data_IF_094651406947
#
_entry.id   IF_094651406947
#
_cell.length_a   1.000
_cell.length_b   1.000
_cell.length_c   1.000
_cell.angle_alpha   90.00
_cell.angle_beta   90.00
_cell.angle_gamma   90.00
#
_symmetry.space_group_name_H-M   'P 1'
#
loop_
_entity.id
_entity.type
_entity.pdbx_description
1 polymer ?
#
# COMPACT_ATOMS: atom_id res chain seq x y z
N UNK A 1 2.88 20.33 24.39
CA UNK A 1 2.24 18.83 23.83
C UNK A 1 2.10 18.82 22.52
N UNK A 2 3.01 17.92 21.89
CA UNK A 2 2.85 17.51 20.42
C UNK A 2 1.89 17.06 20.15
N UNK A 3 1.04 17.69 19.23
CA UNK A 3 -0.26 17.50 18.32
C UNK A 3 0.13 16.35 17.50
N UNK A 4 -0.79 15.01 18.29
CA UNK A 4 -0.17 14.09 17.23
C UNK A 4 -1.35 14.29 16.12
N UNK A 5 -0.41 14.41 15.07
CA UNK A 5 -1.25 14.37 13.57
C UNK A 5 -2.25 12.87 13.25
N UNK A 6 -3.21 13.03 12.94
CA UNK A 6 -3.91 11.98 12.53
C UNK A 6 -3.61 11.83 11.34
N UNK A 7 -3.41 10.16 11.56
CA UNK A 7 -3.56 9.63 10.01
C UNK A 7 -5.30 9.29 9.95
N UNK A 8 -5.58 10.63 8.37
CA UNK A 8 -6.77 10.29 7.82
C UNK A 8 -6.35 8.66 7.32
N UNK A 9 -7.71 8.39 7.03
CA UNK A 9 -8.11 7.23 6.05
C UNK A 9 -7.93 5.49 6.82
N UNK A 10 -7.31 5.44 7.60
CA UNK A 10 -7.36 4.36 8.56
C UNK A 10 -6.59 3.27 7.12
N UNK A 11 -5.76 3.53 6.20
CA UNK A 11 -4.97 2.61 5.99
C UNK A 11 -3.78 1.59 6.18
N UNK A 12 -3.40 2.74 7.82
CA UNK A 12 -2.41 2.05 8.81
C UNK A 12 -3.01 2.31 9.89
N UNK A 13 -3.04 1.35 10.70
CA UNK A 13 -3.29 1.57 12.36
C UNK A 13 -2.92 2.72 12.76
N UNK A 14 -3.46 3.17 13.62
CA UNK A 14 -3.70 4.61 14.05
C UNK A 14 -2.61 4.49 15.28
N UNK A 15 -2.22 3.62 15.96
CA UNK A 15 -1.07 3.07 16.55
C UNK A 15 0.01 2.65 15.56
N UNK A 16 1.17 3.47 15.81
CA UNK A 16 2.41 2.98 15.08
C UNK A 16 3.17 1.77 15.70
N UNK A 17 2.66 1.15 16.97
CA UNK A 17 2.93 -0.03 17.83
C UNK A 17 2.53 -1.20 17.41
N UNK A 18 1.26 -0.83 16.83
CA UNK A 18 0.23 -2.12 15.80
C UNK A 18 1.38 -2.43 14.33
N UNK A 19 1.86 -1.61 13.93
CA UNK A 19 2.50 -1.81 12.65
C UNK A 19 3.97 -2.29 12.80
N UNK A 20 4.82 -1.99 13.85
CA UNK A 20 5.82 -2.23 14.40
C UNK A 20 5.63 -3.80 15.48
N UNK A 21 4.43 -4.17 15.79
CA UNK A 21 4.44 -5.44 16.04
C UNK A 21 4.15 -5.95 14.97
N UNK A 22 3.53 -6.07 14.34
CA UNK A 22 3.36 -6.86 12.72
C UNK A 22 4.51 -6.88 12.16
N UNK A 23 5.24 -5.74 11.78
CA UNK A 23 6.71 -6.71 11.23
C UNK A 23 7.96 -6.98 12.51
N UNK A 24 7.74 -7.36 13.38
CA UNK A 24 8.56 -7.82 14.39
C UNK A 24 8.22 -9.43 14.10
N UNK A 25 6.97 -9.44 14.28
CA UNK A 25 6.33 -10.66 14.23
C UNK A 25 6.53 -11.58 12.92
N UNK A 26 6.55 -10.77 11.75
CA UNK A 26 6.64 -10.87 10.21
C UNK A 26 8.31 -11.88 10.07
N UNK A 27 9.00 -10.57 10.58
CA UNK A 27 10.59 -11.02 10.42
C UNK A 27 10.97 -12.08 10.69
N UNK A 28 9.86 -12.76 11.76
CA UNK A 28 10.16 -14.03 12.48
C UNK A 28 10.38 -15.04 11.46
N UNK A 29 8.81 -14.92 10.92
CA UNK A 29 8.35 -15.79 9.97
C UNK A 29 9.44 -15.54 8.41
N UNK A 30 10.44 -14.31 8.23
CA UNK A 30 10.90 -13.96 7.44
C UNK A 30 12.13 -14.57 7.40
N UNK A 31 12.76 -14.72 8.62
CA UNK A 31 14.02 -15.60 8.96
C UNK A 31 13.54 -17.12 8.69
N UNK A 32 12.68 -17.43 8.90
CA UNK A 32 12.69 -19.40 9.43
C UNK A 32 12.18 -19.65 7.64
N UNK A 33 11.35 -18.78 6.95
CA UNK A 33 11.53 -18.92 5.45
C UNK A 33 12.85 -18.81 5.11
N UNK A 34 13.35 -18.16 4.87
CA UNK A 34 14.89 -17.89 3.71
C UNK A 34 15.58 -18.75 4.18
N UNK A 35 15.88 -19.77 5.44
CA UNK A 35 16.48 -20.82 5.51
C UNK A 35 16.11 -22.41 4.76
N UNK A 36 14.79 -22.53 4.22
CA UNK A 36 13.73 -23.33 3.60
C UNK A 36 13.75 -22.97 2.30
N UNK A 37 13.70 -21.95 1.76
CA UNK A 37 13.52 -21.46 0.06
C UNK A 37 14.01 -20.85 -0.40
N UNK A 38 14.01 -21.12 -1.94
CA UNK A 38 15.04 -19.84 -2.38
C UNK A 38 14.27 -18.81 -3.00
N UNK A 39 15.14 -17.65 -2.63
CA UNK A 39 14.74 -16.34 -3.18
C UNK A 39 14.01 -15.79 -4.45
N UNK A 40 13.68 -15.07 -4.55
CA UNK A 40 12.60 -15.05 -5.72
C UNK A 40 13.61 -14.45 -6.47
N UNK A 41 13.65 -14.51 -8.08
CA UNK A 41 14.67 -13.90 -8.73
C UNK A 41 14.38 -12.38 -8.91
N UNK A 42 13.11 -12.01 -8.57
CA UNK A 42 13.02 -10.16 -8.66
C UNK A 42 13.38 -10.08 -7.73
N UNK A 43 13.86 -10.43 -6.39
CA UNK A 43 13.91 -9.90 -5.16
C UNK A 43 15.77 -10.02 -4.72
N UNK A 44 16.27 -11.04 -5.79
CA UNK A 44 17.43 -10.85 -5.86
C UNK A 44 18.35 -10.30 -7.06
N UNK A 45 17.18 -10.15 -7.87
CA UNK A 45 17.89 -9.05 -9.02
C UNK A 45 17.59 -7.07 -8.14
N UNK A 46 16.57 -7.26 -6.89
CA UNK A 46 16.63 -5.96 -6.58
C UNK A 46 17.91 -6.18 -5.87
N UNK A 47 18.57 -6.74 -5.21
CA UNK A 47 19.14 -7.09 -3.87
C UNK A 47 20.76 -7.00 -4.71
N UNK A 48 20.71 -7.29 -5.85
CA UNK A 48 21.64 -7.25 -6.71
C UNK A 48 21.86 -5.79 -7.28
N UNK A 49 20.85 -5.12 -7.50
CA UNK A 49 20.79 -3.61 -8.09
C UNK A 49 21.11 -3.10 -6.78
N UNK A 50 21.00 -2.99 -5.79
CA UNK A 50 21.49 -2.19 -4.87
C UNK A 50 22.61 -2.21 -4.21
N UNK A 51 23.08 -3.70 -3.51
CA UNK A 51 24.53 -3.92 -3.93
C UNK A 51 25.64 -3.37 -4.45
N UNK A 52 25.29 -3.31 -5.86
CA UNK A 52 26.49 -2.73 -6.91
C UNK A 52 26.38 -1.24 -7.11
N UNK A 53 25.07 -0.71 -7.07
CA UNK A 53 25.23 1.30 -7.11
C UNK A 53 25.34 1.21 -5.65
N UNK A 54 26.16 2.34 -5.50
CA UNK A 54 26.68 2.40 -4.36
C UNK A 54 26.16 3.90 -3.94
N UNK A 55 25.65 4.89 -4.70
CA UNK A 55 24.37 5.99 -4.40
C UNK A 55 23.41 5.59 -3.97
N UNK A 56 22.68 4.17 -4.92
CA UNK A 56 21.73 3.97 -3.89
C UNK A 56 21.90 3.07 -2.73
N UNK A 57 23.01 2.03 -2.78
CA UNK A 57 23.66 1.29 -1.34
C UNK A 57 23.87 2.32 0.02
N UNK A 58 24.56 3.65 -0.57
CA UNK A 58 24.66 4.71 0.67
C UNK A 58 23.40 5.23 1.00
N UNK A 59 22.50 5.31 0.29
CA UNK A 59 21.10 6.51 0.56
C UNK A 59 19.85 5.08 1.25
N UNK A 60 20.00 3.83 1.09
CA UNK A 60 19.03 3.15 1.67
C UNK A 60 19.62 3.33 2.79
N UNK A 61 20.85 2.39 2.98
CA UNK A 61 21.63 2.10 4.59
C UNK A 61 21.38 3.70 5.24
N UNK A 62 21.36 4.44 4.85
CA UNK A 62 21.31 5.91 5.50
C UNK A 62 19.59 6.02 5.83
N UNK A 63 18.49 5.68 4.73
CA UNK A 63 17.44 6.01 5.08
C UNK A 63 16.61 5.15 6.18
N UNK A 64 17.09 3.47 6.29
CA UNK A 64 17.41 3.01 7.51
C UNK A 64 17.66 3.49 8.51
N UNK A 65 18.67 3.69 8.35
CA UNK A 65 19.41 4.33 9.64
C UNK A 65 19.45 5.35 10.48
N UNK A 66 18.46 6.34 9.42
CA UNK A 66 17.48 7.76 9.96
C UNK A 66 16.58 7.18 10.63
N UNK A 67 15.33 6.67 10.08
CA UNK A 67 14.19 5.46 10.44
C UNK A 67 14.53 5.27 12.01
N UNK A 68 15.64 4.62 12.39
CA UNK A 68 16.06 4.15 13.65
C UNK A 68 16.59 5.14 14.36
N UNK A 69 17.12 6.12 14.25
CA UNK A 69 17.41 6.75 15.39
C UNK A 69 16.51 7.89 15.04
N UNK A 70 15.42 7.88 14.65
CA UNK A 70 14.69 8.58 15.15
C UNK A 70 13.20 7.66 16.05
N UNK A 71 14.02 6.64 16.22
CA UNK A 71 13.47 5.89 17.14
C UNK A 71 11.91 4.92 16.65
N UNK A 72 11.82 4.64 15.85
CA UNK A 72 10.83 3.93 14.64
C UNK A 72 11.48 2.28 14.92
N UNK A 73 9.90 1.42 14.61
CA UNK A 73 10.69 0.11 14.75
C UNK A 73 10.54 -0.36 13.65
N UNK A 74 11.21 -0.75 12.54
CA UNK A 74 11.14 -1.67 11.09
C UNK A 74 10.75 -2.99 11.42
N UNK A 75 11.29 -3.96 11.71
CA UNK A 75 11.55 -5.01 12.07
C UNK A 75 12.61 -5.61 11.70
N UNK A 76 13.81 -4.90 10.16
CA UNK A 76 15.00 -4.92 10.43
C UNK A 76 16.09 -4.21 10.43
N UNK A 77 17.23 -4.50 10.34
CA UNK A 77 18.30 -3.74 11.13
C UNK A 77 19.29 -3.03 9.75
N UNK A 78 18.61 -3.72 8.61
CA UNK A 78 20.15 -3.31 7.11
C UNK A 78 19.14 -3.65 6.02
N UNK A 79 19.79 -3.54 4.63
CA UNK A 79 18.88 -4.07 3.65
C UNK A 79 19.02 -5.39 3.27
N UNK A 80 19.87 -6.21 4.20
CA UNK A 80 20.18 -8.13 3.70
C UNK A 80 19.20 -8.42 4.71
N UNK A 81 18.25 -8.24 5.82
CA UNK A 81 17.55 -8.23 6.63
C UNK A 81 16.18 -7.83 5.86
N UNK A 82 16.13 -6.62 5.28
CA UNK A 82 14.93 -6.30 4.42
C UNK A 82 14.83 -6.83 2.96
N UNK A 83 15.68 -7.57 2.48
CA UNK A 83 15.46 -8.50 1.15
C UNK A 83 15.21 -9.35 1.78
N UNK A 84 15.11 -10.57 2.47
CA UNK A 84 14.81 -10.96 3.37
C UNK A 84 12.93 -11.08 3.96
N UNK A 85 12.92 -10.10 4.62
CA UNK A 85 11.65 -9.67 4.76
C UNK A 85 10.44 -9.36 3.39
N UNK A 86 11.44 -8.70 2.76
CA UNK A 86 10.91 -8.27 1.36
C UNK A 86 10.19 -9.60 0.65
N UNK A 87 11.41 -10.58 0.18
CA UNK A 87 10.91 -11.76 -0.34
C UNK A 87 9.66 -12.67 0.19
N UNK A 88 9.89 -12.69 1.57
CA UNK A 88 8.87 -13.43 2.38
C UNK A 88 7.08 -12.58 2.26
N UNK A 89 7.23 -11.05 1.58
CA UNK A 89 6.29 -10.45 1.80
C UNK A 89 5.58 -11.44 0.18
N UNK A 90 6.14 -11.67 -0.52
CA UNK A 90 6.05 -11.76 -1.97
C UNK A 90 4.70 -13.15 -1.89
N UNK A 91 4.31 -14.08 -0.86
CA UNK A 91 3.67 -14.74 -0.73
C UNK A 91 2.88 -14.15 0.44
N UNK A 92 2.45 -13.18 0.62
CA UNK A 92 1.74 -12.65 2.04
C UNK A 92 0.41 -12.30 1.23
N UNK A 93 -0.40 -13.18 1.87
CA UNK A 93 -2.12 -13.24 1.68
C UNK A 93 -2.65 -12.62 2.59
N UNK A 94 -3.23 -11.16 2.30
CA UNK A 94 -3.71 -10.25 3.71
C UNK A 94 -4.83 -11.04 4.30
N UNK A 95 -4.67 -10.94 5.80
CA UNK A 95 -5.60 -11.60 6.58
C UNK A 95 -6.55 -10.23 7.19
N UNK A 96 -8.17 -10.32 7.13
CA UNK A 96 -9.02 -9.42 7.63
C UNK A 96 -8.25 -9.31 8.85
N UNK A 97 -8.23 -8.22 10.04
CA UNK A 97 -7.93 -7.60 11.01
C UNK A 97 -8.92 -6.25 11.22
N UNK A 98 -9.26 -6.70 12.36
CA UNK A 98 -10.00 -5.00 13.09
C UNK A 98 -9.23 -3.91 13.77
N UNK A 99 -8.45 -3.93 13.85
CA UNK A 99 -7.56 -3.10 14.06
C UNK A 99 -7.04 -2.43 13.03
N UNK A 100 -6.62 -3.05 12.05
CA UNK A 100 -6.27 -2.63 11.28
C UNK A 100 -6.34 -3.00 9.62
N UNK A 101 -6.48 -2.05 8.31
CA UNK A 101 -6.49 -2.23 6.93
C UNK A 101 -5.17 -2.65 6.37
N UNK A 102 -4.14 -3.53 6.72
CA UNK A 102 -2.78 -3.80 6.07
C UNK A 102 -2.72 -4.70 5.05
N UNK A 103 -3.10 -3.92 4.08
CA UNK A 103 -3.81 -4.26 2.49
C UNK A 103 -1.88 -4.18 1.49
N UNK A 104 -1.26 -3.42 1.88
CA UNK A 104 -0.20 -2.97 1.50
C UNK A 104 1.11 -3.72 2.25
N UNK A 105 1.74 -4.91 2.50
CA UNK A 105 2.25 -5.34 3.08
C UNK A 105 3.76 -5.27 3.16
N UNK A 106 3.77 -4.85 1.69
CA UNK A 106 5.35 -4.08 1.14
C UNK A 106 5.30 -2.61 1.87
N UNK A 107 4.75 -1.89 1.56
CA UNK A 107 3.81 -0.53 2.07
C UNK A 107 4.63 -0.58 3.82
N UNK A 108 3.94 -1.70 4.82
CA UNK A 108 4.45 -1.99 6.20
C UNK A 108 6.02 -1.74 6.05
N UNK A 109 6.66 -2.26 5.59
CA UNK A 109 7.97 -2.66 5.31
C UNK A 109 8.90 -0.90 4.86
N UNK A 110 8.33 -0.16 4.27
CA UNK A 110 9.03 0.86 3.88
C UNK A 110 8.67 2.35 4.01
N UNK A 111 7.45 2.31 4.70
CA UNK A 111 6.64 3.56 5.06
C UNK A 111 7.48 4.51 5.61
N UNK A 112 8.63 4.01 6.59
CA UNK A 112 9.30 5.01 7.50
C UNK A 112 10.65 5.63 6.54
N UNK A 113 11.38 4.26 5.73
CA UNK A 113 12.68 4.80 4.91
C UNK A 113 12.17 5.86 4.11
N UNK A 114 10.88 5.01 3.19
CA UNK A 114 10.34 6.21 2.02
C UNK A 114 9.90 7.93 2.72
N UNK A 115 9.99 8.17 4.25
CA UNK A 115 9.98 9.44 4.82
C UNK A 115 10.95 10.34 5.21
N UNK A 116 12.24 9.39 4.99
CA UNK A 116 13.49 10.02 5.81
C UNK A 116 14.31 10.77 4.99
N UNK A 117 15.05 11.88 5.16
CA UNK A 117 16.22 13.03 3.88
C UNK A 117 16.46 12.18 3.12
N UNK A 118 17.18 10.80 3.21
CA UNK A 118 17.77 10.28 1.91
C UNK A 118 17.11 9.14 1.65
N UNK A 119 15.80 9.01 2.20
CA UNK A 119 14.87 7.98 1.29
C UNK A 119 14.12 8.94 0.23
N UNK A 120 13.77 10.26 0.37
CA UNK A 120 13.36 11.29 -1.05
C UNK A 120 14.53 10.78 -1.97
N UNK A 121 15.60 11.00 -1.93
CA UNK A 121 16.21 10.72 -3.13
C UNK A 121 16.03 9.08 -3.87
N UNK A 122 15.98 8.43 -2.72
CA UNK A 122 16.08 6.81 -3.42
C UNK A 122 14.81 6.39 -4.40
N UNK A 123 13.61 7.19 -3.31
CA UNK A 123 12.19 6.70 -3.92
C UNK A 123 12.14 7.39 -4.86
N UNK A 124 12.43 8.41 -5.60
CA UNK A 124 12.61 9.16 -6.70
C UNK A 124 13.61 8.73 -7.91
N UNK A 125 14.74 7.57 -7.52
CA UNK A 125 15.44 7.32 -8.45
C UNK A 125 14.72 6.54 -9.53
N UNK A 126 15.06 6.40 -10.83
CA UNK A 126 13.54 5.75 -12.02
C UNK A 126 14.30 4.30 -11.84
N UNK A 127 15.70 3.88 -12.03
CA UNK A 127 16.21 2.54 -11.88
C UNK A 127 15.43 1.66 -10.85
N UNK A 128 16.02 2.21 -9.26
CA UNK A 128 15.40 1.81 -8.47
C UNK A 128 13.72 1.36 -8.21
N UNK A 129 13.06 2.29 -9.21
CA UNK A 129 11.66 1.91 -9.07
C UNK A 129 11.15 0.72 -10.20
N UNK A 130 12.04 1.23 -11.27
CA UNK A 130 12.04 0.01 -12.13
C UNK A 130 12.23 -1.59 -11.59
N UNK A 131 12.93 -1.28 -10.89
CA UNK A 131 13.43 -2.83 -9.82
C UNK A 131 12.05 -3.13 -8.62
N UNK A 132 11.64 -2.01 -7.98
CA UNK A 132 10.40 -2.20 -7.41
C UNK A 132 9.33 -2.71 -8.14
N UNK A 133 9.08 -2.29 -9.01
CA UNK A 133 8.13 -2.59 -9.67
C UNK A 133 7.87 -4.24 -10.33
N UNK A 134 9.42 -4.66 -10.43
CA UNK A 134 9.01 -5.77 -11.08
C UNK A 134 8.73 -7.00 -9.85
N UNK A 135 8.97 -6.65 -8.64
CA UNK A 135 8.74 -7.08 -7.44
C UNK A 135 7.82 -7.19 -6.79
N UNK A 136 7.03 -6.02 -6.78
CA UNK A 136 5.44 -5.61 -7.19
C UNK A 136 4.54 -6.23 -7.52
N UNK A 137 5.11 -6.34 -9.00
CA UNK A 137 4.55 -7.08 -10.62
C UNK A 137 4.38 -8.92 -9.66
N UNK A 138 5.37 -9.39 -9.15
CA UNK A 138 5.52 -10.71 -8.81
C UNK A 138 4.18 -10.90 -7.32
N UNK A 139 4.18 -9.89 -6.41
CA UNK A 139 3.07 -9.85 -5.53
C UNK A 139 2.04 -9.75 -5.89
N UNK A 140 1.89 -8.57 -7.35
CA UNK A 140 0.40 -8.87 -7.58
C UNK A 140 0.19 -10.04 -8.52
N UNK A 141 1.08 -10.72 -8.93
CA UNK A 141 0.45 -12.27 -9.21
C UNK A 141 0.25 -12.96 -8.54
N UNK A 142 1.09 -13.17 -7.45
CA UNK A 142 0.46 -13.95 -6.38
C UNK A 142 -1.13 -13.57 -5.59
N UNK A 143 -0.99 -12.55 -5.60
CA UNK A 143 -2.69 -11.82 -5.04
C UNK A 143 -3.56 -12.80 -6.25
N UNK A 144 -2.98 -12.71 -7.29
CA UNK A 144 -4.32 -12.57 -8.37
C UNK A 144 -4.33 -13.83 -8.60
N UNK A 145 -3.60 -15.16 -7.60
CA UNK A 145 -3.50 -16.21 -7.93
C UNK A 145 -4.44 -17.06 -6.66
N UNK A 146 -5.04 -18.51 -7.48
CA UNK A 146 -5.48 -19.26 -6.04
C UNK A 146 -5.06 -19.01 -4.48
N UNK A 147 -3.68 -19.17 -4.73
CA UNK A 147 -2.70 -19.58 -3.36
C UNK A 147 -3.54 -18.24 -2.95
N UNK A 148 -3.27 -16.83 -2.95
CA UNK A 148 -4.10 -15.90 -2.29
C UNK A 148 -4.87 -16.05 -1.65
N UNK A 149 -6.42 -17.13 -1.66
CA UNK A 149 -7.42 -17.59 -0.34
C UNK A 149 -6.98 -18.11 0.53
N UNK A 150 -6.24 -17.80 1.21
CA UNK A 150 -5.54 -18.29 2.52
C UNK A 150 -7.12 -17.98 3.71
N UNK A 151 -7.17 -16.78 3.48
CA UNK A 151 -7.85 -16.07 4.26
C UNK A 151 -9.39 -15.70 3.73
N UNK A 152 -9.62 -15.91 3.03
CA UNK A 152 -11.09 -16.27 2.45
C UNK A 152 -11.81 -16.85 2.78
N UNK A 153 -12.31 -17.18 4.42
CA UNK A 153 -13.12 -18.34 4.76
C UNK A 153 -13.76 -17.51 5.85
N UNK A 154 -14.21 -18.17 6.40
CA UNK A 154 -15.53 -17.62 7.67
C UNK A 154 -15.06 -17.90 9.25
N UNK A 155 -13.53 -18.18 8.99
CA UNK A 155 -12.74 -18.31 10.36
C UNK A 155 -12.62 -17.35 11.06
N UNK A 156 -12.72 -17.05 11.94
CA UNK A 156 -12.76 -15.61 13.46
C UNK A 156 -10.96 -16.32 13.58
N UNK A 157 -10.02 -15.22 13.67
CA UNK A 157 -10.34 -13.84 13.52
C UNK A 157 -9.77 -13.28 12.17
N UNK A 158 -9.25 -13.89 11.87
CA UNK A 158 -8.45 -14.10 10.33
C UNK A 158 -9.08 -13.52 8.79
N UNK A 159 -10.43 -14.13 8.83
CA UNK A 159 -11.24 -14.64 7.63
C UNK A 159 -12.08 -13.37 7.44
N UNK A 160 -12.41 -13.26 6.14
CA UNK A 160 -12.82 -11.89 5.54
C UNK A 160 -14.09 -12.47 5.28
N UNK A 161 -14.70 -13.44 5.68
CA UNK A 161 -16.30 -14.15 5.60
C UNK A 161 -16.55 -14.34 7.01
N UNK A 162 -15.62 -13.83 8.00
CA UNK A 162 -15.98 -13.62 9.60
C UNK A 162 -17.08 -12.87 9.71
N UNK A 163 -17.98 -13.03 10.81
CA UNK A 163 -19.36 -12.28 11.41
C UNK A 163 -18.43 -10.46 11.62
N UNK A 164 -17.45 -10.71 12.14
CA UNK A 164 -16.94 -9.26 12.49
C UNK A 164 -16.26 -8.45 10.99
N UNK A 165 -15.69 -9.24 10.12
CA UNK A 165 -15.79 -9.16 8.44
C UNK A 165 -16.65 -8.25 8.13
N UNK A 166 -17.75 -9.46 7.98
CA UNK A 166 -19.25 -8.69 6.80
C UNK A 166 -19.52 -7.47 7.61
N UNK A 167 -19.61 -7.30 9.35
CA UNK A 167 -20.36 -6.33 10.29
C UNK A 167 -19.78 -5.23 9.61
N UNK A 168 -18.32 -4.74 8.92
CA UNK A 168 -17.72 -4.18 8.40
C UNK A 168 -17.96 -3.69 7.20
N UNK A 169 -18.02 -4.96 6.39
CA UNK A 169 -17.85 -4.96 4.73
C UNK A 169 -19.54 -4.55 4.70
N UNK A 170 -20.57 -5.07 4.97
CA UNK A 170 -21.81 -5.63 4.23
C UNK A 170 -21.41 -5.93 3.17
N UNK A 171 -20.92 -7.69 3.09
CA UNK A 171 -20.81 -8.59 2.05
C UNK A 171 -22.36 -8.90 0.92
N UNK A 172 -23.12 -8.74 1.70
CA UNK A 172 -24.79 -8.76 0.85
C UNK A 172 -24.57 -7.73 -0.04
N UNK A 173 -23.77 -6.67 -0.15
CA UNK A 173 -24.35 -5.47 -1.18
C UNK A 173 -23.41 -6.22 -2.23
N UNK A 174 -22.65 -7.01 -2.19
CA UNK A 174 -22.32 -7.66 -3.61
C UNK A 174 -21.98 -9.14 -4.19
N UNK A 175 -21.44 -9.23 -5.28
CA UNK A 175 -22.13 -10.39 -5.81
C UNK A 175 -20.94 -11.41 -5.47
N UNK A 176 -21.21 -12.50 -4.88
CA UNK A 176 -21.15 -13.15 -4.09
C UNK A 176 -21.62 -14.50 -3.91
N UNK A 177 -21.29 -15.75 -3.97
CA UNK A 177 -22.27 -17.04 -3.71
C UNK A 177 -22.21 -17.84 -2.51
N UNK A 178 -21.94 -17.96 -1.05
CA UNK A 178 -21.80 -18.57 0.05
C UNK A 178 -21.94 -19.94 -0.01
N UNK A 179 -22.70 -20.91 -1.09
CA UNK A 179 -22.57 -22.33 -1.83
C UNK A 179 -21.52 -22.83 -2.70
N UNK A 180 -20.81 -21.59 -3.21
CA UNK A 180 -19.35 -21.98 -3.86
C UNK A 180 -18.66 -22.10 -2.79
N UNK A 181 -17.19 -22.70 -3.09
CA UNK A 181 -15.64 -22.70 -2.36
C UNK A 181 -15.04 -21.22 -2.73
N UNK A 182 -14.54 -20.52 -1.61
CA UNK A 182 -14.79 -18.97 -1.24
C UNK A 182 -15.28 -18.31 -1.78
N UNK A 183 -16.56 -18.81 -1.89
CA UNK A 183 -17.86 -17.84 -2.40
C UNK A 183 -17.57 -17.20 -3.69
N UNK A 184 -17.24 -18.33 -4.41
CA UNK A 184 -16.61 -17.92 -5.82
C UNK A 184 -15.93 -16.61 -6.66
N UNK A 185 -15.30 -16.28 -5.17
CA UNK A 185 -13.96 -15.31 -5.31
C UNK A 185 -12.65 -16.27 -5.81
N UNK A 186 -11.84 -16.19 -7.16
CA UNK A 186 -11.08 -16.64 -7.88
C UNK A 186 -9.63 -16.73 -6.88
N UNK A 187 -9.43 -15.73 -6.76
CA UNK A 187 -8.17 -14.98 -5.68
C UNK A 187 -8.76 -13.49 -4.74
N UNK A 188 -7.56 -13.18 -3.82
CA UNK A 188 -7.34 -12.61 -3.07
C UNK A 188 -7.97 -10.93 -4.08
N UNK A 189 -7.50 -10.85 -5.08
CA UNK A 189 -7.92 -9.38 -5.83
C UNK A 189 -9.14 -9.57 -6.80
N UNK A 190 -9.62 -10.79 -6.88
CA UNK A 190 -11.04 -10.85 -6.95
C UNK A 190 -11.93 -10.17 -6.15
N UNK A 191 -11.50 -10.64 -4.65
CA UNK A 191 -12.56 -10.45 -3.79
C UNK A 191 -12.13 -9.37 -3.14
N UNK A 192 -11.27 -8.22 -3.67
CA UNK A 192 -10.68 -6.63 -3.13
C UNK A 192 -11.39 -6.15 -3.88
N UNK A 193 -11.41 -6.33 -5.44
CA UNK A 193 -12.42 -5.46 -6.24
C UNK A 193 -13.43 -6.13 -6.97
N UNK A 194 -14.25 -6.75 -5.33
CA UNK A 194 -15.42 -7.41 -5.84
C UNK A 194 -16.41 -6.55 -6.20
N UNK A 195 -17.38 -7.27 -7.30
CA UNK A 195 -18.26 -6.41 -8.10
C UNK A 195 -20.05 -6.16 -6.64
N UNK A 196 -20.21 -4.60 -7.00
CA UNK A 196 -21.41 -4.69 -6.32
C UNK A 196 -22.89 -5.02 -7.25
N UNK A 197 -23.42 -5.40 -6.56
CA UNK A 197 -25.12 -5.89 -7.00
C UNK A 197 -25.81 -4.94 -7.59
N UNK A 198 -26.33 -5.21 -8.97
CA UNK A 198 -26.98 -3.88 -9.16
C UNK A 198 -28.13 -2.81 -8.15
N UNK A 199 -27.99 -1.93 -9.10
CA UNK A 199 -28.65 -0.60 -7.86
C UNK A 199 -28.02 -0.68 -6.02
N UNK A 200 -26.40 -0.99 -6.23
CA UNK A 200 -26.40 -0.75 -4.90
C UNK A 200 -25.83 0.70 -4.43
N UNK A 201 -25.67 1.13 -5.79
CA UNK A 201 -25.43 2.86 -5.81
C UNK A 201 -25.57 3.65 -7.16
N UNK A 202 -26.79 4.09 -7.13
CA UNK A 202 -27.76 4.69 -7.99
C UNK A 202 -27.07 6.37 -8.23
N UNK A 203 -26.19 6.61 -9.02
CA UNK A 203 -26.45 7.47 -9.71
C UNK A 203 -27.54 8.72 -9.32
N UNK A 204 -27.13 9.89 -9.09
CA UNK A 204 -27.91 10.83 -9.01
C UNK A 204 -28.10 11.48 -10.52
N UNK A 205 -29.65 11.63 -10.73
CA UNK A 205 -29.73 12.18 -12.17
C UNK A 205 -28.56 12.33 -13.38
N UNK A 206 -28.66 11.16 -13.73
CA UNK A 206 -28.00 10.41 -14.45
C UNK A 206 -27.96 11.50 -16.29
N UNK A 207 -28.52 11.97 -16.10
CA UNK A 207 -28.81 13.17 -17.47
C UNK A 207 -28.66 14.50 -17.66
N UNK A 208 -28.00 15.05 -15.54
CA UNK A 208 -28.22 16.13 -15.75
C UNK A 208 -25.86 16.25 -15.58
N UNK A 209 -26.23 17.54 -16.79
CA UNK A 209 -24.59 17.68 -16.88
C UNK A 209 -23.58 18.22 -16.20
N UNK A 210 -24.54 19.06 -14.69
CA UNK A 210 -24.45 19.91 -13.82
C UNK A 210 -23.99 19.19 -12.31
N UNK A 211 -24.64 18.17 -12.15
CA UNK A 211 -24.56 17.61 -11.07
C UNK A 211 -23.57 16.50 -11.15
N UNK A 212 -21.89 16.74 -10.17
CA UNK A 212 -20.82 16.11 -10.12
C UNK A 212 -21.36 15.39 -8.38
N UNK A 213 -20.79 13.80 -8.38
CA UNK A 213 -21.18 12.61 -7.69
C UNK A 213 -19.69 11.95 -7.62
N UNK A 214 -19.69 11.76 -6.03
CA UNK A 214 -18.20 11.40 -5.92
C UNK A 214 -17.78 10.16 -6.55
N UNK A 215 -16.71 9.97 -7.50
CA UNK A 215 -16.12 8.50 -8.20
C UNK A 215 -16.08 7.51 -7.33
N UNK A 216 -15.71 7.71 -5.82
CA UNK A 216 -15.53 6.66 -5.11
C UNK A 216 -16.40 6.90 -3.56
N UNK A 217 -15.90 5.64 -2.79
CA UNK A 217 -16.28 5.64 -1.60
C UNK A 217 -15.45 6.22 -0.45
N UNK A 218 -15.00 7.47 -0.57
CA UNK A 218 -14.17 8.31 -0.70
C UNK A 218 -14.40 9.45 0.77
N UNK A 219 -13.61 9.66 1.49
CA UNK A 219 -14.02 11.35 2.48
C UNK A 219 -12.55 11.61 1.63
N UNK A 220 -12.71 13.25 1.16
CA UNK A 220 -11.83 14.47 0.63
C UNK A 220 -11.04 14.48 1.60
N UNK A 221 -9.90 14.23 1.66
CA UNK A 221 -8.56 14.18 2.15
C UNK A 221 -8.35 16.05 2.61
N UNK A 222 -8.79 16.66 1.62
CA UNK A 222 -8.12 18.05 1.20
C UNK A 222 -9.06 18.83 -0.30
N UNK A 223 -9.61 19.78 0.25
CA UNK A 223 -9.97 20.57 -1.04
C UNK A 223 -9.25 22.39 -0.64
N UNK A 224 -8.78 22.39 -2.18
CA UNK A 224 -8.04 23.58 -2.03
C UNK A 224 -8.63 24.19 -3.20
N UNK A 225 -9.02 25.69 -3.45
CA UNK A 225 -9.49 26.10 -4.34
C UNK A 225 -8.43 26.95 -4.96
N UNK A 226 -8.28 28.21 -5.95
CA UNK A 226 -6.73 28.43 -6.83
C UNK A 226 -5.65 27.56 -6.84
N UNK A 227 -5.63 26.49 -7.16
CA UNK A 227 -4.47 26.05 -6.86
C UNK A 227 -3.78 26.52 -8.43
N UNK A 228 -2.31 26.81 -7.95
CA UNK A 228 -1.14 27.33 -9.14
C UNK A 228 -0.86 26.04 -10.11
N UNK A 229 -0.44 26.42 -11.27
CA UNK A 229 0.32 25.86 -12.26
C UNK A 229 1.40 25.43 -11.32
N UNK A 230 2.74 26.07 -11.00
CA UNK A 230 3.37 25.71 -10.21
C UNK A 230 3.61 26.40 -9.12
N UNK A 231 3.74 25.59 -7.75
CA UNK A 231 4.17 26.32 -6.34
C UNK A 231 5.25 25.18 -5.54
N UNK A 232 5.28 25.54 -4.10
CA UNK A 232 6.25 24.65 -3.43
C UNK A 232 5.82 23.71 -3.34
N UNK A 233 5.58 22.61 -3.99
CA UNK A 233 4.96 21.15 -3.60
C UNK A 233 6.27 20.56 -3.23
N UNK A 234 6.98 20.89 -2.34
CA UNK A 234 8.31 20.37 -1.53
C UNK A 234 7.86 20.90 0.40
N UNK A 235 6.63 21.39 0.36
CA UNK A 235 6.56 22.55 1.56
C UNK A 235 5.50 21.53 2.50
N UNK A 236 5.78 20.98 3.87
CA UNK A 236 4.06 20.04 4.47
C UNK A 236 3.30 20.82 4.62
N UNK A 237 3.22 21.77 4.16
CA UNK A 237 1.15 22.11 3.79
C UNK A 237 0.82 22.06 2.37
N UNK A 238 1.57 20.90 1.67
CA UNK A 238 1.08 20.28 0.51
C UNK A 238 0.39 21.52 -0.34
N UNK A 239 1.13 22.64 -1.31
CA UNK A 239 0.83 23.44 -2.12
C UNK A 239 0.91 22.71 -2.98
N UNK A 240 -0.01 22.49 -3.87
CA UNK A 240 -0.25 21.88 -5.00
C UNK A 240 0.18 22.29 -6.21
N UNK A 241 1.28 21.86 -6.96
CA UNK A 241 1.50 22.09 -8.02
C UNK A 241 1.32 21.51 -9.22
N UNK A 242 0.73 21.83 -10.23
CA UNK A 242 0.17 21.00 -11.15
C UNK A 242 0.79 20.30 -11.83
N UNK A 243 1.47 20.88 -12.21
CA UNK A 243 2.82 20.33 -13.19
C UNK A 243 3.73 19.34 -12.58
N UNK A 244 4.14 19.79 -11.22
CA UNK A 244 4.62 18.70 -11.02
C UNK A 244 3.78 17.07 -10.21
N UNK A 245 2.62 17.31 -9.97
CA UNK A 245 1.54 16.65 -9.61
C UNK A 245 1.36 15.73 -10.88
N UNK A 246 1.41 16.20 -11.71
CA UNK A 246 0.88 15.13 -13.09
C UNK A 246 1.66 15.91 -14.22
N UNK A 247 2.48 14.99 -14.54
CA UNK A 247 4.27 14.64 -15.81
C UNK A 247 2.94 15.00 -17.06
N UNK A 248 1.80 14.94 -17.33
CA UNK A 248 1.20 15.27 -18.74
C UNK A 248 0.64 16.69 -18.50
N UNK A 249 0.21 17.41 -17.79
CA UNK A 249 -1.03 18.59 -17.26
C UNK A 249 0.07 19.50 -18.11
N UNK A 250 1.35 19.41 -18.70
CA UNK A 250 1.65 21.04 -19.67
C UNK A 250 0.88 21.11 -20.69
N UNK A 251 0.15 20.01 -21.69
CA UNK A 251 -0.72 20.41 -22.37
C UNK A 251 -2.00 20.85 -22.36
N UNK A 252 -2.60 20.34 -20.66
CA UNK A 252 -3.75 20.71 -20.14
C UNK A 252 -3.77 22.15 -19.19
N UNK A 253 -2.91 22.78 -18.97
CA UNK A 253 -2.22 23.56 -17.94
C UNK A 253 -3.34 25.14 -18.60
N UNK A 254 -3.57 25.38 -19.53
CA UNK A 254 -3.97 26.58 -20.26
C UNK A 254 -5.54 26.07 -19.98
N UNK A 255 -6.29 25.09 -19.82
CA UNK A 255 -7.67 24.97 -19.05
C UNK A 255 -7.95 25.21 -18.10
N UNK A 256 -6.81 24.73 -17.39
CA UNK A 256 -7.47 24.69 -15.75
C UNK A 256 -7.34 25.79 -14.96
N UNK A 257 -6.81 26.83 -15.41
CA UNK A 257 -6.48 28.15 -14.46
C UNK A 257 -7.09 29.19 -15.23
N UNK A 258 -8.43 28.72 -15.90
CA UNK A 258 -9.36 30.61 -16.30
C UNK A 258 -10.06 30.69 -15.06
#
# INVERSE_FOLDING_TARGET
MRQIRRRIGEWLPREEDVVARFRKEFAAHARKRANAAQTNSAVADLAAFIRDDPVVRMDFTRAIGQAREAGFKLGYADIDEFIVLLDAMLTYAPPFSESSLIHCPVNALLDWPMVMPSGYALFRDPAFNAHLKRVLNVWSAFVSGPYSREHLNTRSPNGWFSHEADSKIGLSQFLCDPAKPYWGYASWNHFFTREFKPGARPVAQPGNDKVIFSACEASPYNIHDNVKLQDAFWIKSQPYSLIETNSDISSMAGRLIA
#
